data_IF_506057415916
#
_entry.id   IF_506057415916
#
_cell.length_a   1.000
_cell.length_b   1.000
_cell.length_c   1.000
_cell.angle_alpha   90.00
_cell.angle_beta   90.00
_cell.angle_gamma   90.00
#
_symmetry.space_group_name_H-M   'P 1'
#
loop_
_entity.id
_entity.type
_entity.pdbx_description
1 polymer ?
#
# COMPACT_ATOMS: atom_id res chain seq x y z
N UNK A 1 -11.52 33.82 27.76
CA UNK A 1 -11.74 33.67 25.99
C UNK A 1 -10.53 33.23 25.50
N UNK A 2 -9.35 33.95 25.78
CA UNK A 2 -8.14 33.60 24.81
C UNK A 2 -6.98 32.16 25.70
N UNK A 3 -7.01 31.65 27.19
CA UNK A 3 -6.74 30.74 27.07
C UNK A 3 -7.33 29.02 26.97
N UNK A 4 -8.26 29.09 26.26
CA UNK A 4 -8.86 27.69 25.68
C UNK A 4 -8.07 27.45 24.27
N UNK A 5 -7.99 28.62 23.78
CA UNK A 5 -7.71 28.49 22.54
C UNK A 5 -5.91 28.73 22.10
N UNK A 6 -5.57 28.87 23.44
CA UNK A 6 -4.03 28.61 23.61
C UNK A 6 -3.83 27.15 24.17
N UNK A 7 -4.47 26.55 25.05
CA UNK A 7 -4.26 24.94 25.01
C UNK A 7 -4.76 24.08 23.93
N UNK A 8 -5.78 24.23 23.35
CA UNK A 8 -6.23 23.62 22.03
C UNK A 8 -5.07 23.60 21.34
N UNK A 9 -4.81 24.81 20.41
CA UNK A 9 -3.19 24.61 20.07
C UNK A 9 -2.52 23.88 20.40
N UNK A 10 -1.89 24.27 21.49
CA UNK A 10 -0.57 23.49 21.84
C UNK A 10 -0.99 21.89 22.15
N UNK A 11 -2.03 21.21 21.87
CA UNK A 11 -2.31 19.82 21.85
C UNK A 11 -2.39 19.28 20.53
N UNK A 12 -3.34 20.27 19.72
CA UNK A 12 -3.15 19.86 18.48
C UNK A 12 -1.45 19.81 17.96
N UNK A 13 -0.38 21.06 18.07
CA UNK A 13 0.79 20.63 17.48
C UNK A 13 1.49 19.63 18.39
N UNK A 14 1.26 19.17 19.47
CA UNK A 14 1.61 18.02 20.19
C UNK A 14 1.00 16.86 19.43
N UNK A 15 -0.45 16.52 19.13
CA UNK A 15 -0.28 15.11 18.43
C UNK A 15 0.24 15.16 16.92
N UNK A 16 0.20 16.47 16.07
CA UNK A 16 0.97 16.35 14.69
C UNK A 16 2.34 16.10 15.32
N UNK A 17 3.09 15.91 15.79
CA UNK A 17 4.73 16.07 16.41
C UNK A 17 4.45 14.43 16.64
N UNK A 18 3.53 13.76 17.32
CA UNK A 18 3.31 12.41 18.00
C UNK A 18 3.42 11.33 16.45
N UNK A 19 2.45 11.88 15.57
CA UNK A 19 2.21 11.26 14.30
C UNK A 19 2.91 11.34 13.33
N UNK A 20 4.12 12.40 13.13
CA UNK A 20 5.28 12.61 12.65
C UNK A 20 6.13 11.50 13.40
N UNK A 21 6.66 11.80 14.43
CA UNK A 21 7.54 10.72 15.19
C UNK A 21 7.19 9.28 14.92
N UNK A 22 5.90 9.12 14.81
CA UNK A 22 5.64 7.69 14.47
C UNK A 22 5.74 7.17 13.19
N UNK A 23 5.69 8.20 12.26
CA UNK A 23 6.27 7.89 10.55
C UNK A 23 7.46 7.62 10.36
N UNK A 24 8.50 8.86 11.47
CA UNK A 24 9.74 8.43 11.34
C UNK A 24 10.07 7.13 11.90
N UNK A 25 9.76 6.95 13.16
CA UNK A 25 9.80 4.96 13.64
C UNK A 25 9.46 4.45 12.84
N UNK A 26 8.65 3.92 11.88
CA UNK A 26 7.92 3.06 10.83
C UNK A 26 8.72 3.23 9.61
N UNK A 27 9.82 3.88 9.75
CA UNK A 27 10.75 4.08 8.48
C UNK A 27 12.27 3.40 9.00
N UNK A 28 12.03 3.15 10.16
CA UNK A 28 13.40 2.82 10.79
C UNK A 28 13.11 1.36 11.07
N UNK A 29 11.73 0.76 11.12
CA UNK A 29 11.48 -0.56 10.77
C UNK A 29 12.04 -1.81 10.13
N UNK A 30 12.95 -3.03 10.75
CA UNK A 30 12.99 -3.63 10.06
C UNK A 30 11.98 -4.11 8.29
N UNK A 31 10.66 -4.69 8.30
CA UNK A 31 10.16 -4.56 7.73
C UNK A 31 10.00 -3.32 6.50
N UNK A 32 10.05 -2.16 6.91
CA UNK A 32 9.71 -1.17 5.84
C UNK A 32 11.19 -0.77 4.81
N UNK A 33 12.37 -1.26 5.86
CA UNK A 33 13.75 -0.72 5.21
C UNK A 33 13.79 -2.24 4.09
N UNK A 34 13.05 -3.49 4.65
CA UNK A 34 13.27 -4.35 3.29
C UNK A 34 12.52 -4.22 2.63
N UNK A 35 11.18 -3.78 2.54
CA UNK A 35 10.10 -3.26 1.28
C UNK A 35 11.03 -2.07 0.54
N UNK A 36 11.37 -1.82 1.33
CA UNK A 36 12.10 -0.03 0.04
C UNK A 36 13.50 -0.69 -0.41
N UNK A 37 14.09 -2.01 0.15
CA UNK A 37 15.60 -2.45 -0.91
C UNK A 37 14.62 -3.40 -1.55
N UNK A 38 13.47 -4.27 -1.49
CA UNK A 38 13.51 -4.89 -2.45
C UNK A 38 12.19 -4.21 -3.73
N UNK A 39 12.06 -3.10 -3.66
CA UNK A 39 11.41 -2.67 -4.46
C UNK A 39 12.26 -1.34 -4.98
N UNK A 40 13.18 -1.46 -4.69
CA UNK A 40 14.52 -0.92 -5.47
C UNK A 40 15.14 -1.98 -6.37
N UNK A 41 15.21 -3.63 -5.84
CA UNK A 41 15.60 -4.65 -7.03
C UNK A 41 14.51 -4.72 -7.66
N UNK A 42 12.95 -4.15 -8.01
CA UNK A 42 12.50 -5.10 -8.91
C UNK A 42 12.25 -3.45 -9.82
N UNK A 43 13.18 -2.53 -9.15
CA UNK A 43 13.15 -1.29 -9.73
C UNK A 43 13.83 -1.50 -11.06
N UNK A 44 15.46 -2.26 -10.77
CA UNK A 44 16.43 -2.05 -10.82
C UNK A 44 16.63 -3.58 -12.08
N UNK A 45 15.87 -4.03 -11.79
CA UNK A 45 15.21 -5.37 -12.43
C UNK A 45 14.64 -4.99 -13.77
N UNK A 46 15.16 -5.06 -15.18
CA UNK A 46 15.21 -5.31 -16.10
C UNK A 46 14.33 -6.24 -16.68
N UNK A 47 14.15 -7.49 -16.09
CA UNK A 47 12.90 -8.64 -16.67
C UNK A 47 11.49 -8.33 -16.08
N UNK A 48 12.01 -7.92 -14.67
CA UNK A 48 10.61 -8.05 -14.04
C UNK A 48 10.02 -6.61 -14.58
N UNK A 49 10.75 -5.29 -15.24
CA UNK A 49 10.60 -4.48 -15.70
C UNK A 49 9.47 -4.47 -17.22
N UNK A 50 9.94 -5.33 -17.91
CA UNK A 50 9.75 -5.73 -18.68
C UNK A 50 7.78 -6.38 -18.60
N UNK A 51 8.08 -7.42 -17.63
CA UNK A 51 7.04 -8.34 -17.41
C UNK A 51 6.01 -7.76 -16.80
N UNK A 52 6.25 -6.16 -15.53
CA UNK A 52 5.26 -5.20 -15.18
C UNK A 52 4.38 -4.42 -16.63
N UNK A 53 5.24 -4.03 -17.48
CA UNK A 53 4.55 -3.42 -18.54
C UNK A 53 4.03 -4.42 -19.30
N UNK A 54 4.02 -5.57 -19.87
CA UNK A 54 3.07 -6.34 -20.50
C UNK A 54 1.94 -7.03 -19.74
N UNK A 55 1.97 -6.58 -18.21
CA UNK A 55 1.03 -7.21 -17.31
C UNK A 55 -0.20 -6.02 -17.46
N UNK A 56 0.41 -4.79 -17.23
CA UNK A 56 -0.27 -3.34 -17.37
C UNK A 56 -1.08 -3.25 -18.73
N UNK A 57 -0.26 -3.61 -19.76
CA UNK A 57 -1.20 -3.17 -20.78
C UNK A 57 -2.52 -3.98 -20.99
N UNK A 58 -2.11 -5.35 -20.57
CA UNK A 58 -3.29 -6.83 -20.76
C UNK A 58 -4.67 -6.32 -19.67
N UNK A 59 -3.94 -5.81 -18.50
CA UNK A 59 -4.52 -4.99 -17.27
C UNK A 59 -5.99 -3.93 -18.12
N UNK A 60 -4.75 -3.08 -18.77
CA UNK A 60 -5.81 -1.85 -19.55
C UNK A 60 -6.35 -2.26 -20.66
N UNK A 61 -6.08 -3.23 -21.75
CA UNK A 61 -7.07 -3.90 -22.79
C UNK A 61 -8.33 -4.28 -21.86
N UNK A 62 -8.15 -5.55 -20.26
CA UNK A 62 -9.20 -5.69 -19.93
C UNK A 62 -10.34 -5.25 -19.66
N UNK A 63 -9.49 -4.24 -18.88
CA UNK A 63 -10.66 -3.02 -18.29
C UNK A 63 -11.35 -2.38 -19.40
N UNK A 64 -10.76 -2.23 -20.38
CA UNK A 64 -11.78 -1.46 -21.35
C UNK A 64 -12.69 -2.67 -22.39
N UNK A 65 -12.39 -3.35 -22.15
CA UNK A 65 -13.25 -4.72 -22.55
C UNK A 65 -14.17 -4.91 -21.69
N UNK A 66 -14.03 -4.87 -20.19
CA UNK A 66 -14.61 -4.78 -19.02
C UNK A 66 -15.73 -3.77 -19.19
N UNK A 67 -15.69 -2.60 -19.65
CA UNK A 67 -16.44 -1.76 -19.89
C UNK A 67 -17.07 -1.52 -20.91
N UNK A 68 -16.79 -1.89 -22.24
CA UNK A 68 -17.73 -1.88 -23.10
C UNK A 68 -18.79 -3.41 -22.82
N UNK A 69 -17.94 -3.95 -22.01
CA UNK A 69 -19.66 -5.18 -22.16
C UNK A 69 -18.67 -6.07 -23.01
N UNK A 70 -17.28 -6.24 -23.55
CA UNK A 70 -17.03 -7.28 -24.46
C UNK A 70 -15.97 -8.21 -23.97
N UNK A 71 -15.38 -7.95 -22.63
CA UNK A 71 -14.77 -9.14 -22.61
C UNK A 71 -15.34 -10.31 -21.60
N UNK A 72 -14.39 -10.88 -22.44
CA UNK A 72 -14.15 -12.44 -22.56
C UNK A 72 -13.80 -13.31 -21.29
N UNK A 73 -14.02 -14.39 -21.18
CA UNK A 73 -13.27 -15.22 -20.36
C UNK A 73 -11.94 -15.34 -20.64
N UNK A 74 -11.34 -15.52 -21.88
CA UNK A 74 -9.84 -15.59 -22.46
C UNK A 74 -9.27 -14.97 -22.08
N UNK A 75 -9.36 -13.54 -22.10
CA UNK A 75 -9.07 -12.30 -21.47
C UNK A 75 -8.59 -12.32 -20.08
N UNK A 76 -9.87 -12.71 -19.20
CA UNK A 76 -9.46 -13.41 -18.02
C UNK A 76 -8.68 -13.91 -17.62
N UNK A 77 -8.34 -14.80 -18.45
CA UNK A 77 -7.12 -16.11 -18.30
C UNK A 77 -5.97 -15.46 -18.56
N UNK A 78 -6.06 -14.65 -19.58
CA UNK A 78 -4.47 -14.10 -20.07
C UNK A 78 -3.88 -13.23 -19.10
N UNK A 79 -4.88 -12.16 -18.99
CA UNK A 79 -4.77 -11.55 -17.60
C UNK A 79 -4.14 -12.47 -15.98
N UNK A 80 -4.48 -13.66 -15.78
CA UNK A 80 -4.38 -14.15 -15.12
C UNK A 80 -2.82 -14.68 -15.20
N UNK A 81 -2.85 -15.36 -16.34
CA UNK A 81 -1.01 -15.70 -16.73
C UNK A 81 -0.06 -14.74 -16.86
N UNK A 82 -0.39 -13.63 -17.23
CA UNK A 82 0.32 -12.50 -17.07
C UNK A 82 0.66 -12.24 -15.51
N UNK A 83 -0.10 -12.38 -14.86
CA UNK A 83 0.14 -11.58 -13.11
C UNK A 83 0.74 -12.93 -12.58
N UNK A 84 0.55 -14.28 -12.85
CA UNK A 84 1.46 -15.34 -12.40
C UNK A 84 2.49 -15.06 -12.73
N UNK A 85 3.22 -15.21 -14.15
CA UNK A 85 4.29 -15.01 -14.53
C UNK A 85 5.27 -13.49 -14.08
N UNK A 86 4.66 -12.73 -13.95
CA UNK A 86 4.98 -11.52 -13.14
C UNK A 86 5.52 -12.27 -11.48
N UNK A 87 4.53 -12.80 -11.31
CA UNK A 87 4.53 -12.78 -9.86
C UNK A 87 5.86 -14.02 -9.57
N UNK A 88 6.05 -15.20 -10.31
CA UNK A 88 6.90 -15.83 -10.28
C UNK A 88 8.58 -15.49 -10.73
N UNK A 89 8.76 -14.31 -10.84
CA UNK A 89 9.85 -13.35 -11.17
C UNK A 89 10.38 -13.51 -9.46
N UNK A 90 12.19 -13.78 -9.16
CA UNK A 90 12.50 -13.94 -8.07
C UNK A 90 12.49 -12.75 -7.48
N UNK A 91 12.72 -11.23 -7.95
CA UNK A 91 12.89 -10.35 -7.41
C UNK A 91 11.39 -9.23 -7.05
N UNK A 92 9.67 -9.91 -8.03
CA UNK A 92 8.96 -9.51 -7.66
C UNK A 92 8.48 -10.23 -6.54
N UNK A 93 8.47 -11.31 -6.30
CA UNK A 93 7.96 -12.25 -5.09
C UNK A 93 8.45 -11.95 -3.82
N UNK A 94 9.93 -11.88 -3.70
CA UNK A 94 10.70 -10.92 -3.19
C UNK A 94 10.04 -9.55 -2.35
N UNK A 95 9.71 -8.66 -3.30
CA UNK A 95 9.22 -7.56 -3.49
C UNK A 95 7.67 -7.59 -2.46
N UNK A 96 7.08 -8.86 -2.93
CA UNK A 96 5.43 -8.69 -2.29
C UNK A 96 5.61 -9.47 -1.19
N UNK A 97 6.39 -10.19 -1.01
CA UNK A 97 6.46 -10.82 0.33
C UNK A 97 6.92 -9.67 1.59
N UNK A 98 7.59 -8.81 1.09
CA UNK A 98 8.31 -7.82 1.82
C UNK A 98 7.11 -6.58 2.14
N UNK A 99 6.23 -6.63 0.92
CA UNK A 99 5.11 -5.97 1.07
C UNK A 99 4.00 -6.65 1.84
N UNK A 100 3.85 -7.36 1.80
CA UNK A 100 2.91 -8.12 2.93
C UNK A 100 3.67 -8.37 4.60
N UNK A 101 4.72 -8.02 4.97
CA UNK A 101 5.37 -8.17 6.12
C UNK A 101 5.05 -7.07 6.36
N UNK A 102 5.32 -5.69 5.74
CA UNK A 102 4.94 -4.14 5.99
C UNK A 102 3.57 -4.38 6.32
N UNK A 103 2.76 -4.28 5.37
CA UNK A 103 1.49 -4.58 5.70
C UNK A 103 0.48 -5.24 7.18
N UNK A 104 0.84 -6.38 7.24
CA UNK A 104 0.66 -6.86 8.91
C UNK A 104 1.19 -6.29 9.77
N UNK A 105 3.03 -5.41 9.87
CA UNK A 105 3.45 -4.81 10.69
C UNK A 105 2.40 -3.32 10.60
N UNK A 106 2.07 -2.44 9.99
CA UNK A 106 1.43 -1.12 9.65
C UNK A 106 -0.45 -1.53 10.23
N UNK A 107 -0.96 -3.06 10.06
CA UNK A 107 -1.69 -3.19 10.56
C UNK A 107 -2.32 -3.18 12.00
N UNK A 108 -1.02 -4.01 12.63
CA UNK A 108 -0.49 -4.17 13.86
C UNK A 108 -0.87 -2.64 14.82
N UNK A 109 0.00 -1.87 13.61
CA UNK A 109 0.07 -0.12 14.64
C UNK A 109 -1.23 0.55 14.69
N UNK A 110 -2.02 0.43 13.52
CA UNK A 110 -3.05 0.71 13.02
C UNK A 110 -4.29 0.41 14.49
N UNK A 111 -4.35 -0.70 14.73
CA UNK A 111 -4.72 -1.33 16.01
C UNK A 111 -4.44 -1.03 17.23
N UNK A 112 -3.46 -0.67 17.65
CA UNK A 112 -2.80 -0.02 18.83
C UNK A 112 -3.53 1.54 18.74
N UNK A 113 -3.35 2.04 17.60
CA UNK A 113 -3.73 3.23 17.83
C UNK A 113 -5.31 3.73 17.83
N UNK A 114 -6.14 3.17 17.06
CA UNK A 114 -7.68 2.36 17.47
C UNK A 114 -7.66 2.02 18.54
N UNK A 115 -7.35 1.76 19.02
CA UNK A 115 -7.42 1.15 20.58
C UNK A 115 -8.58 1.81 21.86
N UNK A 116 -7.60 3.16 21.74
CA UNK A 116 -8.10 4.51 22.76
C UNK A 116 -9.37 4.89 22.00
N UNK A 117 -9.99 4.58 20.76
CA UNK A 117 -10.63 5.28 19.74
C UNK A 117 -11.86 4.60 19.81
N UNK A 118 -12.94 5.23 19.55
CA UNK A 118 -14.52 4.97 19.61
C UNK A 118 -14.79 4.25 17.99
N UNK A 119 -13.31 4.59 17.22
CA UNK A 119 -13.54 4.57 15.71
C UNK A 119 -12.36 4.01 15.09
N UNK A 120 -12.32 2.74 14.21
CA UNK A 120 -11.17 2.60 13.56
C UNK A 120 -9.95 3.79 12.41
N UNK A 121 -9.13 4.29 13.09
CA UNK A 121 -8.44 5.10 12.75
C UNK A 121 -7.81 5.03 11.47
N UNK A 122 -7.71 3.76 10.92
CA UNK A 122 -6.92 3.30 9.38
C UNK A 122 -8.16 3.54 8.33
N UNK A 123 -9.10 2.93 9.24
CA UNK A 123 -10.74 2.45 7.96
C UNK A 123 -10.98 4.11 7.94
N UNK A 124 -10.97 5.11 8.79
CA UNK A 124 -11.55 6.25 8.64
C UNK A 124 -10.77 7.42 8.09
N UNK A 125 -9.30 6.86 8.00
CA UNK A 125 -8.19 7.79 7.34
C UNK A 125 -8.27 7.65 5.99
N UNK A 126 -8.19 6.19 6.02
CA UNK A 126 -7.56 5.64 4.66
C UNK A 126 -8.54 6.17 3.10
N UNK A 127 -10.06 6.81 3.51
CA UNK A 127 -10.35 7.02 2.88
C UNK A 127 -11.12 5.96 1.51
N UNK A 128 -10.85 5.00 1.54
CA UNK A 128 -11.38 4.12 0.52
C UNK A 128 -12.73 3.37 0.71
N UNK A 129 -13.73 3.71 0.07
CA UNK A 129 -15.15 3.28 -0.38
C UNK A 129 -15.68 2.76 0.88
N UNK A 130 -16.37 3.80 1.61
CA UNK A 130 -17.68 3.49 2.21
C UNK A 130 -18.66 4.67 1.65
N UNK A 131 -18.57 3.80 0.41
CA UNK A 131 -20.20 4.55 -0.73
C UNK A 131 -20.67 3.08 -1.21
#
# INVERSE_FOLDING_TARGET
>A
MSIETDAAREVDDTVEDIARSLGEAITELPEYQRFREAKADVEADDQAQEKIQEFEEIREDFMLARQTGQATQEDLRELQEAQEELHDIPTMSDFLQAQNDLELRLQELNELVSEPLAVDFGEKAGGCCQD
#
